data_IF_492099297026
#
_entry.id   IF_492099297026
#
_cell.length_a   1.000
_cell.length_b   1.000
_cell.length_c   1.000
_cell.angle_alpha   90.00
_cell.angle_beta   90.00
_cell.angle_gamma   90.00
#
_symmetry.space_group_name_H-M   'P 1'
#
loop_
_entity.id
_entity.type
_entity.pdbx_description
1 polymer ?
#
# COMPACT_ATOMS: atom_id res chain seq x y z
N UNK A 1 -28.36 11.74 -40.86
CA UNK A 1 -27.48 11.56 -40.27
C UNK A 1 -26.80 10.76 -38.92
N UNK A 2 -26.13 10.34 -39.04
CA UNK A 2 -25.45 9.66 -37.93
C UNK A 2 -24.34 10.38 -36.69
N UNK A 3 -24.98 10.27 -35.61
CA UNK A 3 -23.95 10.63 -35.02
C UNK A 3 -22.84 10.16 -33.97
N UNK A 4 -21.86 10.50 -33.87
CA UNK A 4 -21.09 10.01 -33.98
C UNK A 4 -20.17 9.54 -32.18
N UNK A 5 -20.78 10.21 -31.12
CA UNK A 5 -20.36 10.69 -30.21
C UNK A 5 -21.20 9.78 -28.96
N UNK A 6 -21.28 8.35 -29.40
CA UNK A 6 -21.41 7.37 -28.05
C UNK A 6 -19.60 6.94 -27.23
N UNK A 7 -19.58 7.77 -26.43
CA UNK A 7 -18.52 7.83 -25.88
C UNK A 7 -19.20 6.35 -24.66
N UNK A 8 -18.62 5.39 -25.17
CA UNK A 8 -18.85 4.19 -24.42
C UNK A 8 -18.02 4.19 -22.88
N UNK A 9 -18.54 5.15 -21.57
CA UNK A 9 -17.85 5.34 -20.73
C UNK A 9 -17.46 3.93 -20.30
N UNK A 10 -16.43 3.06 -20.90
CA UNK A 10 -15.59 2.55 -20.07
C UNK A 10 -15.68 2.67 -18.68
N UNK A 11 -16.44 1.95 -17.75
CA UNK A 11 -16.08 2.02 -16.35
C UNK A 11 -15.12 0.93 -15.79
N UNK A 12 -14.36 2.21 -15.85
CA UNK A 12 -12.55 1.79 -15.22
C UNK A 12 -12.90 1.52 -14.27
N UNK A 13 -12.91 -0.12 -14.06
CA UNK A 13 -12.74 -1.16 -12.93
C UNK A 13 -11.52 -1.10 -12.41
N UNK A 14 -10.62 -0.22 -12.51
CA UNK A 14 -9.40 -0.36 -11.76
C UNK A 14 -9.34 -0.35 -10.42
N UNK A 15 -8.36 -1.63 -10.40
CA UNK A 15 -8.29 -1.92 -8.72
C UNK A 15 -7.49 -0.64 -8.05
N UNK A 16 -8.48 -0.10 -7.19
CA UNK A 16 -8.08 0.71 -6.22
C UNK A 16 -6.82 0.14 -5.46
N UNK A 17 -5.70 1.04 -5.22
CA UNK A 17 -4.48 0.47 -4.52
C UNK A 17 -4.55 1.04 -3.36
N UNK A 18 -4.31 0.52 -2.03
CA UNK A 18 -3.21 0.72 -1.05
C UNK A 18 -1.49 0.72 -0.84
N UNK A 19 -0.68 1.44 -0.64
CA UNK A 19 0.27 1.65 -0.43
C UNK A 19 0.70 1.10 1.06
N UNK A 20 1.46 0.29 1.48
CA UNK A 20 1.92 0.22 2.66
C UNK A 20 3.12 0.68 2.59
N UNK A 21 3.61 1.50 3.99
CA UNK A 21 4.65 2.04 3.98
C UNK A 21 5.36 1.91 5.09
N UNK A 22 6.90 1.95 5.18
CA UNK A 22 7.52 1.82 6.47
C UNK A 22 7.49 2.82 7.17
N UNK A 23 7.24 2.85 8.99
CA UNK A 23 6.73 3.68 9.81
C UNK A 23 8.01 4.29 10.23
N UNK A 24 9.10 3.59 9.94
CA UNK A 24 10.32 4.18 10.19
C UNK A 24 11.58 5.17 8.93
N UNK A 25 11.22 4.34 8.36
CA UNK A 25 11.88 4.88 6.70
C UNK A 25 11.24 5.54 5.86
N UNK A 26 9.99 5.59 6.05
CA UNK A 26 9.43 5.89 5.11
C UNK A 26 9.15 5.25 3.89
N UNK A 27 9.93 4.49 3.31
CA UNK A 27 9.77 3.88 2.52
C UNK A 27 8.33 2.96 1.51
N UNK A 28 7.95 2.98 0.75
CA UNK A 28 7.04 2.17 0.20
C UNK A 28 7.40 0.31 0.29
N UNK A 29 6.74 -0.45 0.42
CA UNK A 29 6.82 -1.68 0.72
C UNK A 29 6.10 -2.92 -0.01
N UNK A 30 5.23 -2.22 -0.48
CA UNK A 30 4.34 -3.07 -1.79
C UNK A 30 2.63 -2.77 -1.55
N UNK A 31 2.36 -2.40 -2.51
CA UNK A 31 0.68 -2.18 -2.89
C UNK A 31 -0.32 -3.30 -2.51
N UNK A 32 -1.39 -3.50 -2.07
CA UNK A 32 -2.48 -4.32 -2.16
C UNK A 32 -3.66 -3.62 -2.73
N UNK A 33 -4.44 -4.58 -3.46
CA UNK A 33 -6.02 -4.35 -3.59
C UNK A 33 -6.63 -3.67 -2.40
N UNK A 34 -7.38 -2.42 -2.58
CA UNK A 34 -8.16 -1.80 -1.51
C UNK A 34 -9.75 -1.18 -2.43
N UNK A 35 -10.61 -1.22 -1.32
CA UNK A 35 -11.47 -0.19 -1.85
C UNK A 35 -11.00 1.03 -1.14
N UNK A 36 -11.05 1.85 -2.01
CA UNK A 36 -10.54 3.43 -2.30
C UNK A 36 -8.82 3.49 -2.14
N UNK A 37 -8.32 4.14 -2.06
CA UNK A 37 -6.66 4.58 -1.98
C UNK A 37 -6.29 4.57 -0.83
N UNK A 38 -6.10 3.60 0.08
CA UNK A 38 -6.19 3.61 1.59
C UNK A 38 -4.34 3.52 2.07
N UNK A 39 -3.50 4.21 2.81
CA UNK A 39 -2.48 4.24 3.63
C UNK A 39 -2.35 3.15 4.80
N UNK A 40 -1.35 2.25 4.60
CA UNK A 40 -1.10 1.16 5.46
C UNK A 40 0.17 1.89 6.04
N UNK A 41 0.56 1.20 7.43
CA UNK A 41 2.09 1.41 8.19
C UNK A 41 2.56 -0.10 8.67
N UNK A 42 3.67 -0.43 8.03
CA UNK A 42 4.18 -1.59 8.64
C UNK A 42 5.80 -1.19 9.12
N UNK A 43 6.77 -2.43 9.42
CA UNK A 43 8.00 -1.99 9.72
C UNK A 43 8.55 -3.04 8.71
N UNK A 44 9.89 -2.64 7.86
CA UNK A 44 10.51 -3.23 6.77
C UNK A 44 11.77 -4.23 7.63
N UNK A 45 11.91 -5.47 6.75
CA UNK A 45 13.44 -6.17 7.13
C UNK A 45 14.58 -5.61 7.27
N UNK A 46 14.91 -4.44 6.94
CA UNK A 46 16.09 -3.82 7.02
C UNK A 46 16.59 -3.45 8.13
N UNK A 47 17.97 -3.84 8.97
CA UNK A 47 18.63 -4.19 9.69
C UNK A 47 18.28 -2.93 10.68
N UNK A 48 18.44 -1.77 9.83
CA UNK A 48 18.72 0.00 10.56
C UNK A 48 16.92 0.09 10.71
N UNK A 49 15.82 -0.47 9.86
CA UNK A 49 14.38 -0.15 10.28
C UNK A 49 13.96 -1.07 11.72
N UNK A 50 14.67 -3.01 11.71
CA UNK A 50 13.67 -3.54 12.67
C UNK A 50 14.07 -3.28 14.12
N UNK A 51 15.50 -2.62 14.29
CA UNK A 51 16.25 -2.48 15.24
C UNK A 51 15.22 -1.24 16.01
N UNK A 52 14.29 -0.46 15.85
CA UNK A 52 14.04 0.80 15.90
C UNK A 52 13.21 -0.09 16.96
N UNK A 53 12.08 -1.08 16.43
CA UNK A 53 11.20 -2.17 17.18
C UNK A 53 11.68 -2.89 17.72
N UNK A 54 12.97 -3.53 17.88
CA UNK A 54 13.28 -3.97 19.23
C UNK A 54 13.44 -4.11 20.46
N UNK A 55 12.55 -2.99 21.13
CA UNK A 55 12.40 -2.71 22.82
C UNK A 55 11.38 -3.66 23.11
N UNK A 56 11.05 -4.42 23.13
CA UNK A 56 10.24 -5.38 23.70
C UNK A 56 10.80 -6.83 23.05
N UNK A 57 11.85 -7.28 23.22
CA UNK A 57 12.20 -8.60 23.23
C UNK A 57 11.69 -9.50 24.45
N UNK A 58 10.33 -10.13 23.90
CA UNK A 58 10.05 -11.21 24.56
C UNK A 58 11.34 -12.67 24.89
N UNK A 59 11.80 -12.71 25.93
CA UNK A 59 12.20 -13.80 26.35
C UNK A 59 11.33 -14.91 25.98
N UNK A 60 12.50 -15.97 25.28
CA UNK A 60 11.59 -17.60 25.24
C UNK A 60 13.11 -18.33 25.76
N UNK A 61 13.05 -18.86 26.58
CA UNK A 61 14.14 -19.53 27.41
C UNK A 61 14.84 -20.68 26.23
#
# INVERSE_FOLDING_TARGET
>A
MYNPNRVTQEEQTGMELGTVICKNCLDVLFTLPTDGVKRFYGICSRENCAKESAGMEGEEE
#
